data_IF_605231305461
#
_entry.id   IF_605231305461
#
_cell.length_a   1.000
_cell.length_b   1.000
_cell.length_c   1.000
_cell.angle_alpha   90.00
_cell.angle_beta   90.00
_cell.angle_gamma   90.00
#
_symmetry.space_group_name_H-M   'P 1'
#
loop_
_entity.id
_entity.type
_entity.pdbx_description
1 polymer ?
#
# COMPACT_ATOMS: atom_id res chain seq x y z
N UNK A 1 -31.28 8.58 -8.52
CA UNK A 1 -29.84 9.84 -8.48
C UNK A 1 -29.14 9.63 -7.09
N UNK A 2 -30.39 9.91 -5.65
CA UNK A 2 -29.35 10.30 -4.59
C UNK A 2 -28.03 9.27 -4.08
N UNK A 3 -28.49 8.08 -4.25
CA UNK A 3 -27.17 6.88 -4.40
C UNK A 3 -25.86 7.21 -5.29
N UNK A 4 -25.87 7.71 -5.94
CA UNK A 4 -25.01 8.27 -6.89
C UNK A 4 -24.09 9.07 -6.39
N UNK A 5 -25.05 10.44 -5.70
CA UNK A 5 -24.13 11.64 -5.37
C UNK A 5 -23.49 11.68 -4.05
N UNK A 6 -23.58 10.20 -3.15
CA UNK A 6 -23.50 9.95 -1.59
C UNK A 6 -21.99 9.66 -1.80
N UNK A 7 -21.88 8.31 -3.30
CA UNK A 7 -20.44 8.19 -3.43
C UNK A 7 -19.84 9.04 -4.44
N UNK A 8 -19.90 10.34 -5.19
CA UNK A 8 -19.53 11.09 -5.74
C UNK A 8 -18.92 11.78 -4.47
N UNK A 9 -19.60 12.33 -3.50
CA UNK A 9 -19.38 13.11 -2.23
C UNK A 9 -17.86 12.78 -1.70
N UNK A 10 -18.15 11.57 -1.07
CA UNK A 10 -16.64 10.02 -1.03
C UNK A 10 -16.01 10.47 -1.68
N UNK A 11 -15.77 10.21 -3.00
CA UNK A 11 -14.73 10.70 -3.67
C UNK A 11 -13.79 11.34 -3.57
N UNK A 12 -14.64 13.16 -4.15
CA UNK A 12 -14.48 14.10 -3.27
C UNK A 12 -14.07 14.11 -2.46
N UNK A 13 -14.16 13.97 -1.07
CA UNK A 13 -14.22 14.33 -0.18
C UNK A 13 -12.67 13.04 0.57
N UNK A 14 -12.34 12.26 0.06
CA UNK A 14 -10.94 11.74 -0.03
C UNK A 14 -10.43 12.29 -0.70
N UNK A 15 -10.58 12.58 -2.02
CA UNK A 15 -9.48 13.23 -2.97
C UNK A 15 -9.32 14.66 -2.33
N UNK A 16 -9.81 15.39 -2.01
CA UNK A 16 -9.46 16.48 -1.30
C UNK A 16 -8.70 16.44 -0.32
N UNK A 17 -8.87 15.19 0.58
CA UNK A 17 -8.15 15.15 2.11
C UNK A 17 -6.97 14.52 1.71
N UNK A 18 -6.43 13.62 0.48
CA UNK A 18 -5.51 13.10 0.33
C UNK A 18 -4.70 14.41 -0.48
N UNK A 19 -5.21 14.57 -1.94
CA UNK A 19 -4.69 15.41 -2.44
C UNK A 19 -3.75 16.96 -2.05
N UNK A 20 -4.97 17.61 -0.58
CA UNK A 20 -4.97 18.99 -0.58
C UNK A 20 -4.62 19.02 0.90
N UNK A 21 -4.86 18.08 1.86
CA UNK A 21 -5.44 17.85 3.24
C UNK A 21 -6.18 18.78 3.89
N UNK A 22 -7.55 18.77 2.77
CA UNK A 22 -8.78 19.39 3.13
C UNK A 22 -9.01 19.41 4.13
N UNK A 23 -9.32 18.67 5.71
CA UNK A 23 -9.71 18.55 6.85
C UNK A 23 -8.32 18.89 7.76
N UNK A 24 -6.78 18.96 7.40
CA UNK A 24 -6.05 19.02 8.25
C UNK A 24 -5.32 17.66 9.23
N UNK A 25 -5.90 17.29 8.64
CA UNK A 25 -6.20 15.54 9.50
C UNK A 25 -4.60 14.82 9.16
N UNK A 26 -3.78 15.55 8.54
CA UNK A 26 -2.51 14.94 9.00
C UNK A 26 -1.46 16.79 8.99
N UNK A 27 -0.74 16.76 10.14
CA UNK A 27 0.47 18.02 9.96
C UNK A 27 0.87 18.48 8.92
N UNK A 28 0.85 19.96 8.77
CA UNK A 28 1.57 20.24 7.15
C UNK A 28 3.02 20.06 7.21
N UNK A 29 3.67 20.16 8.46
CA UNK A 29 4.78 19.54 7.83
C UNK A 29 5.28 18.17 7.77
N UNK A 30 4.48 17.36 7.97
CA UNK A 30 4.62 15.92 7.21
C UNK A 30 3.67 15.93 5.84
N UNK A 31 2.68 16.72 5.78
CA UNK A 31 1.44 16.35 4.47
C UNK A 31 2.93 17.06 3.29
N UNK A 32 3.83 18.24 3.87
CA UNK A 32 4.76 18.58 2.32
C UNK A 32 5.72 17.48 2.48
N UNK A 33 6.55 16.91 3.45
CA UNK A 33 7.67 16.33 3.77
C UNK A 33 7.19 14.90 2.65
N UNK A 34 6.07 14.78 2.78
CA UNK A 34 5.46 13.43 1.99
C UNK A 34 5.61 13.93 0.27
N UNK A 35 5.79 15.11 -0.16
CA UNK A 35 5.77 15.69 -1.49
C UNK A 35 7.44 15.12 -1.73
N UNK A 36 8.36 15.16 -0.77
CA UNK A 36 10.00 15.36 -0.94
C UNK A 36 10.30 14.53 -0.40
N UNK A 37 9.47 13.42 0.04
CA UNK A 37 10.62 12.35 0.65
C UNK A 37 11.41 11.51 0.12
N UNK A 38 12.24 11.38 0.56
CA UNK A 38 13.55 10.57 -0.27
C UNK A 38 13.04 9.12 -1.33
N UNK A 39 11.87 8.77 -0.63
CA UNK A 39 11.39 7.60 -2.09
C UNK A 39 10.82 8.18 -3.19
N UNK A 40 9.91 9.91 -3.01
CA UNK A 40 9.77 10.30 -4.21
C UNK A 40 10.75 10.80 -5.16
N UNK A 41 11.68 11.02 -4.29
CA UNK A 41 13.03 11.88 -5.34
C UNK A 41 13.39 10.50 -6.21
N UNK A 42 13.55 9.25 -6.09
CA UNK A 42 14.16 8.04 -6.88
C UNK A 42 13.20 8.39 -7.97
N UNK A 43 11.82 8.56 -8.24
CA UNK A 43 11.01 8.90 -9.42
C UNK A 43 11.75 10.11 -9.95
N UNK A 44 11.96 10.81 -9.48
CA UNK A 44 12.37 12.22 -9.57
C UNK A 44 13.40 11.91 -10.86
N UNK A 45 14.33 11.71 -10.07
CA UNK A 45 15.75 11.57 -10.39
C UNK A 45 15.27 10.18 -11.71
N UNK A 46 14.48 9.31 -12.08
CA UNK A 46 14.69 8.50 -12.94
C UNK A 46 13.71 9.46 -14.19
N UNK A 47 12.42 10.18 -13.90
CA UNK A 47 12.53 10.87 -15.02
C UNK A 47 13.30 11.76 -15.58
N UNK A 48 14.10 12.64 -14.78
CA UNK A 48 15.37 13.44 -15.29
C UNK A 48 16.35 12.49 -16.12
N UNK A 49 16.67 11.49 -15.83
CA UNK A 49 17.84 10.25 -16.16
C UNK A 49 16.69 9.62 -17.76
N UNK A 50 15.73 10.20 -17.59
CA UNK A 50 14.91 9.39 -19.05
C UNK A 50 14.82 10.61 -19.96
N UNK A 51 14.68 11.93 -19.02
CA UNK A 51 14.49 13.29 -20.33
C UNK A 51 15.98 13.58 -20.75
N UNK A 52 16.91 12.89 -20.34
CA UNK A 52 18.54 13.03 -21.10
C UNK A 52 18.83 12.09 -21.79
N UNK A 53 18.35 10.40 -21.37
CA UNK A 53 18.96 9.01 -22.42
C UNK A 53 17.34 8.61 -22.55
N UNK A 54 17.43 6.94 -23.07
CA UNK A 54 16.24 6.44 -22.88
C UNK A 54 15.31 5.81 -21.78
N UNK A 55 14.57 5.84 -22.00
CA UNK A 55 13.45 5.06 -20.68
C UNK A 55 14.30 3.60 -19.98
N UNK A 56 14.79 3.32 -20.62
CA UNK A 56 15.93 2.40 -19.90
C UNK A 56 17.20 2.50 -19.82
N UNK A 57 17.76 4.08 -19.54
CA UNK A 57 18.87 4.32 -19.09
C UNK A 57 19.07 4.43 -17.78
N UNK A 58 20.36 3.69 -17.18
CA UNK A 58 21.37 3.03 -15.88
C UNK A 58 19.94 1.90 -15.64
N UNK A 59 19.69 1.04 -16.59
CA UNK A 59 19.16 0.02 -16.33
C UNK A 59 17.34 -0.09 -16.62
N UNK A 60 16.94 1.06 -16.62
CA UNK A 60 15.76 1.67 -16.17
C UNK A 60 15.11 1.29 -14.58
N UNK A 61 16.31 1.21 -13.56
CA UNK A 61 15.78 1.71 -12.24
C UNK A 61 15.23 2.72 -12.09
N UNK A 62 14.52 2.72 -10.91
CA UNK A 62 14.46 4.29 -10.30
C UNK A 62 15.71 4.74 -9.46
N UNK A 63 15.77 6.28 -8.79
CA UNK A 63 17.19 6.21 -8.31
C UNK A 63 17.73 7.85 -7.95
N UNK A 64 18.76 8.20 -7.80
CA UNK A 64 18.84 9.27 -7.59
C UNK A 64 19.68 10.08 -8.23
N UNK A 65 19.23 11.21 -8.84
CA UNK A 65 20.05 11.79 -9.90
C UNK A 65 21.10 12.64 -9.60
N UNK A 66 22.02 12.43 -9.16
CA UNK A 66 23.22 13.63 -8.71
C UNK A 66 23.66 14.84 -9.95
N UNK A 67 23.44 15.81 -9.86
CA UNK A 67 23.59 17.16 -10.61
C UNK A 67 25.24 17.57 -10.13
N UNK A 68 25.87 16.83 -9.16
CA UNK A 68 26.79 17.40 -8.71
C UNK A 68 28.13 16.42 -8.32
N UNK A 69 29.24 16.73 -7.85
CA UNK A 69 30.29 15.65 -6.82
C UNK A 69 29.94 15.59 -5.51
N UNK A 70 28.80 16.32 -4.86
CA UNK A 70 28.56 16.33 -3.55
C UNK A 70 28.02 14.82 -3.31
N UNK A 71 28.33 13.95 -2.92
CA UNK A 71 27.77 12.72 -2.36
C UNK A 71 27.59 12.28 -1.03
N UNK A 72 27.77 13.98 -0.33
CA UNK A 72 27.82 13.55 1.66
C UNK A 72 26.08 13.32 1.78
N UNK A 73 25.43 13.33 1.40
CA UNK A 73 23.69 12.61 1.38
C UNK A 73 22.80 12.69 0.54
N UNK A 74 22.63 11.39 0.69
CA UNK A 74 20.98 10.79 -0.44
C UNK A 74 20.27 11.46 -0.35
N UNK A 75 19.36 12.47 0.77
CA UNK A 75 18.30 12.76 0.51
C UNK A 75 18.71 14.38 0.54
N UNK A 76 19.90 14.97 0.66
CA UNK A 76 19.94 16.28 -0.26
C UNK A 76 20.79 16.16 -1.35
N UNK A 77 20.94 15.39 -2.19
CA UNK A 77 21.28 14.77 -3.41
C UNK A 77 19.54 14.98 -4.33
N UNK A 78 18.81 14.52 -3.77
CA UNK A 78 17.54 14.19 -4.50
C UNK A 78 16.78 14.87 -4.19
N UNK A 79 16.61 16.09 -2.92
CA UNK A 79 16.28 17.56 -2.91
C UNK A 79 16.44 18.53 -4.07
N UNK A 80 18.17 18.64 -4.25
CA UNK A 80 18.67 19.25 -5.17
C UNK A 80 18.20 18.80 -6.46
N UNK A 81 17.42 17.31 -6.87
CA UNK A 81 17.21 16.81 -7.93
C UNK A 81 15.78 17.21 -8.26
N UNK A 82 15.06 17.43 -7.12
CA UNK A 82 14.01 17.31 -7.70
C UNK A 82 13.55 19.07 -7.94
N UNK A 83 14.15 19.84 -7.44
CA UNK A 83 14.34 21.20 -7.26
C UNK A 83 14.47 21.72 -8.73
N UNK A 84 15.30 21.22 -9.27
CA UNK A 84 16.01 21.19 -10.67
C UNK A 84 15.13 21.19 -11.18
N UNK A 85 14.21 19.32 -11.54
CA UNK A 85 13.03 19.03 -12.38
C UNK A 85 11.69 20.27 -11.80
N UNK A 86 11.04 20.23 -11.10
CA UNK A 86 10.34 20.74 -10.89
C UNK A 86 10.01 22.64 -11.26
N UNK A 87 11.58 22.75 -11.61
CA UNK A 87 12.27 24.42 -12.39
C UNK A 87 12.19 24.30 -14.06
N UNK A 88 11.99 23.06 -14.46
CA UNK A 88 12.02 22.15 -16.02
C UNK A 88 13.72 22.61 -16.12
N UNK A 89 14.70 22.48 -15.47
CA UNK A 89 16.35 22.82 -15.29
C UNK A 89 16.25 21.39 -16.31
N UNK A 90 17.11 21.07 -16.86
CA UNK A 90 18.33 19.93 -17.72
C UNK A 90 19.67 20.13 -17.36
N UNK A 91 19.91 19.84 -15.93
CA UNK A 91 21.11 19.92 -15.10
C UNK A 91 21.64 18.68 -15.96
N UNK A 92 22.92 18.36 -15.90
CA UNK A 92 24.20 17.66 -16.43
C UNK A 92 23.62 16.39 -15.29
N UNK A 93 24.06 15.37 -15.70
CA UNK A 93 24.14 14.21 -15.38
C UNK A 93 25.88 13.87 -14.54
N UNK A 94 25.88 13.98 -13.61
CA UNK A 94 27.14 13.80 -13.07
C UNK A 94 27.36 12.32 -12.38
N UNK A 95 26.30 11.69 -11.80
CA UNK A 95 26.16 10.72 -11.25
C UNK A 95 24.93 9.94 -11.14
N UNK A 96 24.64 8.74 -11.37
CA UNK A 96 22.78 8.29 -11.65
C UNK A 96 23.14 6.94 -10.30
N UNK A 97 22.69 7.29 -9.42
CA UNK A 97 22.68 5.88 -8.19
C UNK A 97 21.32 5.27 -8.28
N UNK A 98 21.30 4.24 -9.02
CA UNK A 98 20.56 3.15 -9.13
C UNK A 98 19.81 2.57 -8.11
N UNK A 99 18.81 2.77 -8.11
CA UNK A 99 18.02 1.94 -6.57
C UNK A 99 17.41 0.49 -7.18
N UNK A 100 17.96 -0.61 -6.93
CA UNK A 100 17.85 -2.03 -7.19
C UNK A 100 17.10 -2.76 -6.97
N UNK A 101 16.72 -2.42 -5.49
CA UNK A 101 15.48 -2.82 -4.89
C UNK A 101 14.25 -3.18 -5.30
N UNK A 102 13.69 -2.05 -5.96
CA UNK A 102 12.47 -2.00 -6.96
C UNK A 102 12.56 -2.17 -8.53
N UNK A 103 11.92 -2.70 -8.93
CA UNK A 103 11.71 -2.70 -10.26
C UNK A 103 10.96 -1.33 -11.07
N UNK A 104 10.45 -0.25 -10.62
CA UNK A 104 10.53 1.03 -10.47
C UNK A 104 9.49 1.49 -11.82
N UNK A 105 8.23 0.04 -11.97
CA UNK A 105 7.82 0.07 -12.70
C UNK A 105 6.38 1.21 -13.02
N UNK A 106 6.62 2.18 -11.49
CA UNK A 106 5.74 2.96 -11.99
C UNK A 106 6.70 4.10 -12.56
N UNK A 107 7.86 4.41 -12.19
CA UNK A 107 8.62 5.53 -13.45
C UNK A 107 8.49 5.27 -14.06
N UNK A 108 8.85 4.08 -14.68
CA UNK A 108 9.04 3.54 -16.06
C UNK A 108 7.73 4.24 -16.68
N UNK A 109 5.96 4.29 -16.44
CA UNK A 109 5.27 4.42 -17.21
C UNK A 109 5.17 6.18 -16.67
N UNK A 110 5.51 6.47 -15.85
CA UNK A 110 5.87 8.20 -15.87
C UNK A 110 6.60 8.50 -16.84
N UNK A 111 7.62 8.37 -17.03
CA UNK A 111 9.22 8.77 -18.22
C UNK A 111 8.43 8.57 -19.46
N UNK A 112 7.40 7.09 -19.59
CA UNK A 112 6.58 7.21 -20.94
C UNK A 112 5.68 8.19 -21.15
N UNK A 113 4.95 8.34 -20.16
CA UNK A 113 3.89 9.31 -20.31
C UNK A 113 5.35 10.49 -20.46
N UNK A 114 5.92 11.64 -19.76
CA UNK A 114 6.65 12.58 -19.67
C UNK A 114 7.12 12.78 -21.40
N UNK A 115 7.88 11.57 -22.06
CA UNK A 115 8.40 11.79 -23.42
C UNK A 115 7.33 11.81 -24.68
N UNK A 116 6.01 11.07 -24.11
CA UNK A 116 5.20 11.59 -25.15
C UNK A 116 4.32 12.65 -25.19
N UNK A 117 4.23 13.19 -23.59
CA UNK A 117 3.33 14.48 -23.84
C UNK A 117 4.63 15.71 -23.75
N UNK A 118 5.63 15.72 -23.01
CA UNK A 118 6.29 16.54 -22.73
C UNK A 118 5.75 17.94 -21.71
N UNK A 119 5.26 17.66 -20.87
CA UNK A 119 4.33 18.61 -20.59
C UNK A 119 5.59 19.68 -19.73
N UNK A 120 5.07 20.61 -18.83
CA UNK A 120 5.78 21.33 -17.65
C UNK A 120 6.02 20.25 -16.99
N UNK A 121 6.87 20.10 -16.03
CA UNK A 121 7.92 19.41 -15.05
C UNK A 121 6.68 18.87 -13.65
N UNK A 122 6.23 20.38 -13.54
CA UNK A 122 5.48 20.55 -12.24
C UNK A 122 3.80 19.78 -12.67
N UNK A 123 3.47 20.41 -13.94
CA UNK A 123 1.75 20.17 -14.20
C UNK A 123 2.00 18.51 -14.17
N UNK A 124 3.16 17.63 -15.09
CA UNK A 124 2.81 16.07 -14.64
C UNK A 124 3.64 15.46 -13.39
N UNK A 125 3.82 16.02 -12.19
CA UNK A 125 4.13 15.19 -11.15
C UNK A 125 2.72 15.45 -10.39
N UNK A 126 1.93 17.03 -10.83
CA UNK A 126 0.58 17.06 -10.12
C UNK A 126 -0.59 16.34 -10.84
N UNK A 127 -0.54 15.48 -11.97
CA UNK A 127 -1.16 14.49 -12.56
C UNK A 127 -0.18 13.35 -11.98
N UNK A 128 0.42 12.63 -11.77
CA UNK A 128 0.87 11.64 -11.30
C UNK A 128 0.28 11.63 -9.92
N UNK A 129 0.62 12.88 -8.72
CA UNK A 129 -0.28 12.69 -7.97
C UNK A 129 -1.70 12.80 -7.75
N UNK A 130 -2.57 13.37 -8.58
CA UNK A 130 -3.97 13.30 -8.66
C UNK A 130 -4.24 11.96 -8.95
N UNK A 131 -3.73 11.51 -9.74
CA UNK A 131 -3.73 10.28 -10.25
C UNK A 131 -3.71 8.96 -9.46
N UNK A 132 -3.15 9.01 -8.30
CA UNK A 132 -2.96 8.22 -7.49
C UNK A 132 -3.72 8.51 -5.82
N UNK A 133 -3.98 9.96 -5.74
CA UNK A 133 -5.06 10.35 -4.70
C UNK A 133 -6.69 9.84 -5.39
N UNK A 134 -6.92 10.17 -6.46
CA UNK A 134 -8.34 9.78 -7.03
C UNK A 134 -8.42 8.17 -7.22
N UNK A 135 -7.09 7.65 -7.85
CA UNK A 135 -7.19 6.08 -7.70
C UNK A 135 -7.68 5.45 -5.66
N UNK A 136 -6.92 6.00 -5.39
CA UNK A 136 -7.23 5.36 -3.79
C UNK A 136 -8.60 5.80 -3.31
N UNK A 137 -8.99 7.03 -3.83
CA UNK A 137 -10.40 7.85 -3.28
C UNK A 137 -11.20 6.65 -3.70
N UNK A 138 -11.45 6.47 -4.70
CA UNK A 138 -12.47 5.79 -5.73
C UNK A 138 -12.62 3.58 -4.98
N UNK A 139 -11.19 3.66 -5.08
CA UNK A 139 -11.07 1.87 -3.98
C UNK A 139 -11.47 2.20 -2.89
N UNK A 140 -11.40 3.07 -1.90
CA UNK A 140 -12.22 3.58 -0.62
C UNK A 140 -13.39 3.77 -0.89
N UNK A 141 -14.07 4.25 -1.55
CA UNK A 141 -15.24 4.46 -2.12
C UNK A 141 -15.94 3.20 -2.36
N UNK A 142 -15.38 2.53 -3.19
CA UNK A 142 -15.22 1.07 -3.61
C UNK A 142 -16.17 0.50 -2.71
N UNK A 143 -15.31 0.15 -1.97
CA UNK A 143 -15.56 -0.69 -0.13
C UNK A 143 -16.88 0.19 0.28
N UNK A 144 -17.33 1.24 0.97
CA UNK A 144 -17.85 1.62 1.01
C UNK A 144 -19.55 1.53 0.28
N UNK A 145 -18.93 1.78 -1.04
CA UNK A 145 -20.05 0.76 -1.66
C UNK A 145 -20.51 -0.27 -1.69
N UNK A 146 -19.96 -1.52 -0.94
CA UNK A 146 -20.08 -3.06 -0.77
C UNK A 146 -20.70 -2.95 0.70
N UNK A 147 -20.04 -2.40 1.74
CA UNK A 147 -20.67 -2.11 2.98
C UNK A 147 -22.11 -1.41 2.63
N UNK A 148 -22.70 -0.28 1.44
CA UNK A 148 -23.78 -0.05 1.85
C UNK A 148 -24.53 -1.19 1.10
N UNK A 149 -24.58 -1.89 0.27
CA UNK A 149 -25.40 -2.94 -0.50
C UNK A 149 -25.27 -4.22 0.83
N UNK A 150 -24.14 -4.44 1.89
CA UNK A 150 -24.54 -5.47 2.61
C UNK A 150 -25.74 -5.13 3.77
N UNK A 151 -24.88 -3.50 4.42
CA UNK A 151 -25.18 -3.63 5.67
C UNK A 151 -26.50 -2.08 5.80
N UNK A 152 -26.56 -1.39 5.05
CA UNK A 152 -27.19 -0.33 5.21
C UNK A 152 -26.20 0.90 4.68
N UNK A 153 -27.05 2.34 4.77
CA UNK A 153 -26.78 3.39 4.42
C UNK A 153 -25.78 4.23 5.73
N UNK A 154 -26.70 3.48 6.95
CA UNK A 154 -25.84 4.06 8.05
C UNK A 154 -24.58 3.47 9.01
N UNK A 155 -24.67 2.13 8.54
CA UNK A 155 -22.96 1.58 8.63
C UNK A 155 -21.79 2.05 7.31
N UNK A 156 -22.43 2.23 6.62
CA UNK A 156 -21.95 2.78 5.23
C UNK A 156 -21.33 4.37 5.70
N UNK A 157 -22.40 5.04 6.25
CA UNK A 157 -21.64 6.54 6.53
C UNK A 157 -21.02 6.51 7.84
N UNK A 158 -21.10 6.01 8.66
CA UNK A 158 -20.31 5.40 10.14
C UNK A 158 -18.59 4.89 9.39
N UNK A 159 -18.43 4.05 8.42
CA UNK A 159 -17.63 3.63 8.09
C UNK A 159 -17.08 4.73 7.03
N UNK A 160 -17.43 5.76 6.72
CA UNK A 160 -16.68 6.42 5.72
C UNK A 160 -16.29 7.64 6.91
N UNK A 161 -17.14 8.19 7.85
CA UNK A 161 -16.38 8.92 8.78
C UNK A 161 -15.32 8.45 9.96
N UNK A 162 -15.48 7.02 9.94
CA UNK A 162 -13.41 6.58 10.83
C UNK A 162 -12.94 5.99 9.69
N UNK A 163 -13.23 5.94 8.71
CA UNK A 163 -11.93 5.91 7.70
C UNK A 163 -11.25 7.69 7.32
N UNK A 164 -12.79 8.62 7.09
CA UNK A 164 -11.40 9.58 6.98
C UNK A 164 -10.47 10.32 7.71
N UNK A 165 -10.35 10.36 9.24
CA UNK A 165 -9.44 10.68 10.39
C UNK A 165 -8.34 10.35 10.02
N UNK A 166 -8.10 8.90 9.12
CA UNK A 166 -7.01 8.21 8.89
C UNK A 166 -5.60 8.60 8.57
N UNK A 167 -4.46 8.83 9.61
CA UNK A 167 -3.47 9.30 9.12
C UNK A 167 -2.67 8.56 8.24
N UNK A 168 -2.29 7.32 8.34
CA UNK A 168 -1.37 6.34 7.29
C UNK A 168 -1.86 6.09 6.21
N UNK A 169 -3.04 5.75 5.94
CA UNK A 169 -3.96 5.78 4.42
C UNK A 169 -3.89 6.97 3.48
N UNK A 170 -4.07 8.38 4.28
CA UNK A 170 -3.51 9.46 3.22
C UNK A 170 -2.46 10.25 3.21
N UNK A 171 -1.06 10.10 4.43
CA UNK A 171 -0.19 10.58 4.60
C UNK A 171 0.96 10.29 3.49
N UNK A 172 0.48 9.21 2.96
CA UNK A 172 1.45 8.92 1.10
C UNK A 172 0.51 8.18 0.50
N UNK A 173 -0.81 9.03 0.10
CA UNK A 173 -1.99 8.33 -0.75
C UNK A 173 -1.85 9.24 -2.39
N UNK A 174 -1.21 9.80 -2.16
CA UNK A 174 -0.75 10.97 -3.09
C UNK A 174 0.51 10.77 -3.73
N UNK A 175 1.46 9.66 -2.79
CA UNK A 175 3.01 9.55 -3.10
C UNK A 175 2.90 9.07 -4.48
N UNK A 176 3.72 9.16 -5.53
CA UNK A 176 4.26 8.27 -6.62
C UNK A 176 5.06 7.88 -6.93
N UNK A 177 5.94 7.51 -5.55
CA UNK A 177 6.68 6.18 -5.26
C UNK A 177 5.84 5.12 -4.81
N UNK A 178 5.36 5.62 -3.56
CA UNK A 178 3.87 4.38 -2.89
C UNK A 178 2.80 3.83 -2.87
N UNK A 179 1.95 4.67 -4.39
CA UNK A 179 1.15 4.73 -5.02
C UNK A 179 0.05 3.70 -4.29
N UNK A 180 -0.04 4.42 -3.11
CA UNK A 180 -1.13 3.33 -2.13
C UNK A 180 -2.33 2.78 -2.49
N UNK A 181 -3.25 3.31 -3.12
CA UNK A 181 -4.35 2.64 -4.16
C UNK A 181 -3.82 1.43 -4.43
N UNK A 182 -2.67 0.69 -4.89
CA UNK A 182 -2.48 -0.49 -5.59
C UNK A 182 -2.70 -1.84 -4.71
N UNK A 183 -2.75 -1.53 -3.24
CA UNK A 183 -2.51 -2.21 -1.83
C UNK A 183 -4.01 -2.83 -1.87
N UNK A 184 -5.27 -2.08 -2.47
CA UNK A 184 -6.61 -2.18 -1.88
C UNK A 184 -7.20 -2.71 -3.25
N UNK A 185 -6.58 -3.18 -4.50
CA UNK A 185 -6.91 -2.92 -5.84
C UNK A 185 -7.38 -4.64 -5.96
N UNK A 186 -6.90 -5.56 -5.40
CA UNK A 186 -7.12 -7.08 -5.28
C UNK A 186 -7.77 -7.08 -4.77
N UNK A 187 -8.39 -6.54 -3.05
CA UNK A 187 -9.35 -6.50 -2.05
C UNK A 187 -10.68 -6.35 -2.36
N UNK A 188 -10.48 -5.26 -3.55
CA UNK A 188 -11.57 -4.48 -4.10
C UNK A 188 -12.41 -5.28 -4.84
N UNK A 189 -11.29 -6.05 -5.95
CA UNK A 189 -11.93 -6.40 -6.69
C UNK A 189 -12.50 -7.90 -6.78
N UNK A 190 -11.61 -8.32 -5.71
CA UNK A 190 -12.80 -9.83 -4.61
C UNK A 190 -13.62 -9.84 -4.17
N UNK A 191 -13.84 -8.44 -3.66
CA UNK A 191 -15.52 -8.32 -2.98
C UNK A 191 -16.58 -8.63 -3.81
N UNK A 192 -16.24 -7.58 -5.06
CA UNK A 192 -17.20 -7.44 -5.98
C UNK A 192 -17.28 -8.35 -7.20
N UNK A 193 -16.17 -8.89 -7.41
CA UNK A 193 -16.16 -10.48 -7.72
C UNK A 193 -17.13 -11.46 -7.54
N UNK A 194 -16.94 -11.56 -5.93
CA UNK A 194 -17.32 -12.94 -5.33
C UNK A 194 -19.00 -12.27 -5.24
N UNK A 195 -19.54 -11.24 -4.87
CA UNK A 195 -20.32 -10.43 -4.67
C UNK A 195 -21.32 -10.67 -5.84
N UNK A 196 -20.99 -10.43 -6.81
CA UNK A 196 -21.67 -10.72 -8.37
C UNK A 196 -22.12 -12.12 -8.83
N UNK A 197 -21.23 -13.27 -8.07
CA UNK A 197 -20.68 -14.43 -8.52
C UNK A 197 -21.24 -15.14 -7.52
N UNK A 198 -22.28 -15.22 -6.54
CA UNK A 198 -22.55 -15.85 -5.36
C UNK A 198 -22.96 -17.13 -5.72
N UNK A 199 -21.48 -18.29 -5.13
CA UNK A 199 -22.18 -19.73 -5.30
C UNK A 199 -21.46 -20.21 -6.73
N UNK A 200 -21.39 -19.41 -7.77
CA UNK A 200 -21.08 -19.88 -9.14
C UNK A 200 -19.98 -19.11 -9.52
N UNK A 201 -18.95 -18.79 -8.87
CA UNK A 201 -17.68 -18.18 -9.58
C UNK A 201 -16.52 -19.09 -10.75
N UNK A 202 -16.26 -18.64 -11.80
CA UNK A 202 -15.18 -19.23 -12.37
C UNK A 202 -13.93 -18.65 -11.78
N UNK A 203 -13.48 -19.85 -11.30
CA UNK A 203 -12.10 -19.86 -10.92
C UNK A 203 -11.07 -19.85 -11.97
N UNK A 204 -10.86 -20.17 -13.07
CA UNK A 204 -9.98 -19.53 -14.13
C UNK A 204 -10.01 -18.17 -14.32
N UNK A 205 -10.81 -17.55 -14.15
CA UNK A 205 -11.65 -16.28 -14.38
C UNK A 205 -11.05 -15.31 -13.41
N UNK A 206 -10.84 -16.11 -11.85
CA UNK A 206 -10.13 -15.75 -10.86
C UNK A 206 -8.48 -15.67 -10.66
N UNK A 207 -8.29 -16.88 -10.96
CA UNK A 207 -6.87 -16.93 -10.84
C UNK A 207 -6.16 -15.67 -11.90
N UNK A 208 -6.51 -15.49 -13.28
CA UNK A 208 -5.72 -15.45 -14.47
C UNK A 208 -5.92 -13.16 -14.14
N UNK A 209 -7.18 -12.85 -13.66
CA UNK A 209 -7.55 -11.44 -13.13
C UNK A 209 -6.44 -11.30 -12.11
N UNK A 210 -6.74 -11.79 -11.01
CA UNK A 210 -5.87 -12.21 -9.64
C UNK A 210 -4.75 -12.04 -10.12
N UNK A 211 -3.79 -12.76 -10.38
CA UNK A 211 -2.37 -12.66 -11.25
C UNK A 211 -2.16 -11.64 -12.07
N UNK A 212 -2.76 -10.93 -12.13
CA UNK A 212 -2.66 -9.64 -13.09
C UNK A 212 -2.70 -8.66 -12.41
N UNK A 213 -3.72 -8.43 -11.25
CA UNK A 213 -3.91 -7.86 -10.25
C UNK A 213 -2.32 -7.43 -9.49
N UNK A 214 -1.81 -8.63 -9.37
CA UNK A 214 -0.55 -9.27 -8.43
C UNK A 214 0.36 -8.39 -9.27
N UNK A 215 0.16 -8.52 -10.38
CA UNK A 215 1.62 -8.34 -10.98
C UNK A 215 1.48 -6.68 -11.40
N UNK A 216 0.39 -6.06 -11.51
CA UNK A 216 -0.26 -4.76 -11.30
C UNK A 216 0.51 -3.87 -10.00
N UNK A 217 0.22 -4.74 -8.79
CA UNK A 217 1.18 -4.32 -7.61
C UNK A 217 2.38 -4.37 -7.65
N UNK A 218 3.15 -5.63 -8.09
CA UNK A 218 4.60 -5.75 -8.30
C UNK A 218 5.30 -4.63 -9.54
N UNK A 219 4.67 -4.55 -10.23
CA UNK A 219 5.40 -3.52 -11.05
C UNK A 219 4.88 -2.15 -10.14
N UNK A 220 3.95 -1.35 -9.53
CA UNK A 220 4.37 -0.08 -8.82
C UNK A 220 4.45 -0.43 -7.91
N UNK A 221 4.88 -1.18 -6.75
CA UNK A 221 5.37 -1.04 -5.20
C UNK A 221 6.48 -2.57 -5.07
N UNK A 222 7.24 -3.21 -6.30
CA UNK A 222 8.18 -4.13 -6.08
C UNK A 222 7.36 -5.31 -4.96
N UNK A 223 8.60 -5.86 -4.00
CA UNK A 223 8.31 -6.40 -3.08
C UNK A 223 7.62 -6.27 -1.93
N UNK A 224 7.32 -4.67 -1.74
CA UNK A 224 7.01 -3.86 -0.98
C UNK A 224 5.72 -4.85 -0.15
N UNK A 225 5.68 -5.28 1.30
CA UNK A 225 3.92 -5.67 1.98
C UNK A 225 4.07 -6.99 1.17
N UNK A 226 4.23 -7.90 0.48
CA UNK A 226 4.14 -9.51 -0.47
C UNK A 226 3.01 -10.01 0.35
N UNK A 227 3.57 -10.41 1.75
CA UNK A 227 2.74 -11.23 2.77
C UNK A 227 1.25 -10.67 2.93
N UNK A 228 1.45 -9.37 3.33
CA UNK A 228 0.47 -8.53 3.94
C UNK A 228 -0.96 -8.74 2.30
N UNK A 229 -0.30 -7.71 0.95
CA UNK A 229 -1.07 -8.59 0.03
C UNK A 229 -1.88 -9.68 -0.43
N UNK A 230 -0.72 -10.85 -0.37
CA UNK A 230 -1.23 -12.01 -0.45
C UNK A 230 -2.72 -12.49 0.69
N UNK A 231 -2.25 -12.47 2.19
CA UNK A 231 -3.25 -12.43 2.73
C UNK A 231 -5.00 -11.54 2.56
N UNK A 232 -4.60 -10.58 2.16
CA UNK A 232 -5.68 -9.13 2.02
C UNK A 232 -6.42 -9.65 0.99
N UNK A 233 -5.99 -10.07 -0.23
CA UNK A 233 -6.35 -10.80 -1.54
C UNK A 233 -7.44 -11.97 -1.03
N UNK A 234 -6.87 -12.67 0.18
CA UNK A 234 -7.67 -13.95 0.13
C UNK A 234 -8.70 -13.25 0.92
N UNK A 235 -9.10 -12.52 1.77
CA UNK A 235 -9.74 -12.28 2.34
C UNK A 235 -11.62 -12.39 1.77
N UNK A 236 -11.58 -11.70 0.64
CA UNK A 236 -13.02 -11.60 0.49
C UNK A 236 -13.38 -13.28 -0.37
N UNK A 237 -12.86 -13.83 -0.78
CA UNK A 237 -12.82 -15.28 -0.85
C UNK A 237 -12.99 -16.44 -0.12
N UNK A 238 -12.35 -15.70 1.52
CA UNK A 238 -13.20 -16.55 2.79
C UNK A 238 -14.63 -16.17 3.08
N UNK A 239 -14.58 -14.85 3.31
CA UNK A 239 -15.86 -14.03 3.51
C UNK A 239 -17.15 -14.95 2.71
N UNK A 240 -17.15 -15.64 1.04
CA UNK A 240 -18.07 -15.92 0.53
C UNK A 240 -17.83 -17.40 0.41
N UNK A 241 -16.96 -17.94 0.32
CA UNK A 241 -16.63 -19.27 -0.31
C UNK A 241 -16.12 -20.35 0.83
N UNK A 242 -15.80 -19.59 1.69
CA UNK A 242 -15.60 -20.67 3.17
C UNK A 242 -16.18 -21.58 3.67
N UNK A 243 -16.17 -23.27 3.11
CA UNK A 243 -16.08 -24.20 3.23
C UNK A 243 -15.60 -24.73 4.48
N UNK A 244 -16.20 -25.79 5.13
CA UNK A 244 -15.13 -26.53 6.49
C UNK A 244 -14.92 -27.86 5.23
N UNK A 245 -14.79 -27.64 4.28
CA UNK A 245 -14.19 -29.06 4.20
C UNK A 245 -12.40 -29.40 3.08
N UNK A 246 -11.98 -30.18 3.43
CA UNK A 246 -10.81 -30.36 2.63
C UNK A 246 -10.23 -30.08 1.72
N UNK A 247 -11.69 -30.26 0.55
CA UNK A 247 -11.24 -29.80 -0.71
C UNK A 247 -11.08 -28.35 -0.92
N UNK A 248 -12.03 -27.53 -0.15
CA UNK A 248 -11.88 -25.86 0.10
C UNK A 248 -10.26 -25.61 0.49
N UNK A 249 -9.78 -25.91 1.26
CA UNK A 249 -8.10 -25.51 1.82
C UNK A 249 -7.17 -25.81 0.59
N UNK A 250 -7.84 -26.92 -0.14
CA UNK A 250 -6.77 -27.48 -0.91
C UNK A 250 -7.04 -26.68 -1.89
N UNK A 251 -8.02 -26.17 -3.01
CA UNK A 251 -8.11 -25.45 -3.85
C UNK A 251 -8.10 -23.80 -3.60
N UNK A 252 -8.07 -23.48 -1.77
CA UNK A 252 -7.61 -22.39 -1.41
C UNK A 252 -6.04 -22.12 -1.98
N UNK A 253 -5.44 -23.08 -1.53
CA UNK A 253 -3.94 -22.51 -1.05
C UNK A 253 -3.33 -22.66 -3.02
N UNK A 254 -3.88 -23.92 -3.67
CA UNK A 254 -3.29 -24.12 -5.03
C UNK A 254 -3.65 -22.81 -5.95
N UNK A 255 -4.81 -22.45 -5.32
CA UNK A 255 -5.16 -21.08 -6.66
C UNK A 255 -4.73 -19.98 -6.37
N UNK A 256 -4.08 -19.45 -4.88
CA UNK A 256 -3.46 -18.43 -4.27
C UNK A 256 -2.25 -18.88 -4.82
N UNK A 257 -1.64 -19.59 -4.55
CA UNK A 257 -0.09 -20.24 -5.26
C UNK A 257 0.05 -19.70 -6.88
N UNK A 258 -0.93 -20.43 -7.43
CA UNK A 258 -0.87 -19.83 -8.83
C UNK A 258 -1.20 -18.19 -9.15
N UNK A 259 -1.98 -17.32 -8.20
CA UNK A 259 -2.31 -16.38 -8.31
C UNK A 259 -0.94 -15.45 -8.04
N UNK A 260 0.11 -15.76 -7.45
CA UNK A 260 1.33 -14.88 -6.57
C UNK A 260 2.78 -15.04 -7.56
N UNK A 261 2.60 -16.92 -7.90
CA UNK A 261 3.77 -17.42 -8.24
C UNK A 261 4.31 -16.46 -10.09
N UNK A 262 2.96 -16.95 -10.75
CA UNK A 262 3.21 -16.31 -11.81
C UNK A 262 3.95 -14.70 -11.94
N UNK A 263 2.88 -13.85 -11.47
CA UNK A 263 3.71 -12.37 -11.72
C UNK A 263 5.12 -12.16 -10.65
N UNK A 264 5.34 -12.94 -9.47
CA UNK A 264 6.31 -12.77 -8.98
C UNK A 264 7.50 -13.17 -9.93
N UNK A 265 7.69 -14.51 -10.66
CA UNK A 265 8.73 -15.13 -11.42
C UNK A 265 9.02 -13.59 -12.64
N UNK A 266 7.43 -13.15 -13.17
CA UNK A 266 7.91 -12.58 -14.30
C UNK A 266 8.47 -10.64 -13.82
N UNK A 267 8.63 -10.50 -12.98
CA UNK A 267 8.86 -9.62 -11.56
C UNK A 267 10.05 -9.54 -11.48
N UNK A 268 10.54 -10.38 -11.04
CA UNK A 268 11.96 -11.24 -10.86
C UNK A 268 12.95 -11.03 -12.06
N UNK A 269 12.03 -11.97 -13.33
CA UNK A 269 13.00 -11.81 -14.26
C UNK A 269 13.23 -10.25 -15.16
N UNK A 270 11.92 -9.66 -14.90
CA UNK A 270 12.11 -8.49 -15.28
C UNK A 270 13.21 -7.32 -14.47
N UNK A 271 13.56 -7.25 -13.18
CA UNK A 271 14.76 -7.34 -12.41
C UNK A 271 15.75 -7.52 -12.98
N UNK A 272 16.07 -8.80 -13.07
CA UNK A 272 16.74 -9.47 -13.74
C UNK A 272 17.51 -8.42 -14.72
N UNK A 273 16.77 -8.58 -15.74
CA UNK A 273 16.66 -8.14 -17.04
C UNK A 273 17.65 -6.59 -16.86
N UNK A 274 16.92 -6.01 -15.83
CA UNK A 274 17.78 -4.63 -15.47
C UNK A 274 18.96 -4.39 -15.34
N UNK A 275 19.07 -5.65 -14.22
CA UNK A 275 20.62 -5.37 -13.77
C UNK A 275 21.80 -6.27 -15.18
N UNK A 276 21.19 -7.07 -15.93
CA UNK A 276 21.69 -7.45 -17.01
C UNK A 276 22.30 -6.03 -17.69
N UNK A 277 21.17 -4.94 -18.00
CA UNK A 277 21.05 -3.60 -18.39
C UNK A 277 22.42 -2.46 -17.84
N UNK A 278 22.35 -2.53 -16.47
CA UNK A 278 23.31 -1.84 -15.81
C UNK A 278 24.17 -2.39 -15.51
N UNK A 279 24.42 -3.65 -15.34
CA UNK A 279 25.87 -4.27 -14.99
C UNK A 279 26.69 -4.76 -16.00
N UNK A 280 25.98 -5.28 -17.25
CA UNK A 280 26.04 -6.05 -18.09
C UNK A 280 26.10 -7.85 -17.67
N UNK A 281 25.47 -7.76 -16.40
CA UNK A 281 25.66 -9.87 -16.29
C UNK A 281 23.97 -10.00 -15.05
N UNK A 282 23.47 -11.28 -15.13
CA UNK A 282 22.70 -11.57 -14.23
C UNK A 282 23.08 -11.92 -12.97
N UNK A 283 24.25 -12.26 -12.77
CA UNK A 283 24.51 -12.74 -11.71
C UNK A 283 24.59 -12.08 -10.32
N UNK A 284 24.72 -10.40 -10.68
CA UNK A 284 24.84 -9.28 -9.72
C UNK A 284 23.36 -8.89 -9.28
N UNK A 285 22.28 -9.27 -10.61
CA UNK A 285 20.75 -9.33 -9.65
C UNK A 285 20.39 -10.53 -9.06
N UNK A 286 20.95 -11.92 -9.29
CA UNK A 286 20.67 -12.72 -8.19
C UNK A 286 21.84 -12.22 -6.87
N UNK A 287 22.75 -12.09 -6.95
CA UNK A 287 23.12 -11.79 -5.85
C UNK A 287 22.88 -10.83 -4.96
N UNK A 288 21.92 -9.63 -5.84
CA UNK A 288 21.37 -8.51 -5.36
C UNK A 288 19.95 -8.98 -4.28
N UNK A 289 19.46 -9.83 -5.16
CA UNK A 289 18.03 -9.93 -4.81
C UNK A 289 18.30 -11.13 -3.28
N UNK A 290 19.23 -11.83 -3.43
CA UNK A 290 19.58 -13.02 -2.32
C UNK A 290 19.92 -12.13 -1.00
N UNK A 291 20.85 -10.99 -1.16
CA UNK A 291 21.34 -10.02 -0.57
C UNK A 291 20.47 -9.62 0.14
N UNK A 292 19.08 -8.74 -0.57
CA UNK A 292 17.95 -8.13 -0.53
C UNK A 292 17.09 -8.60 -0.03
N UNK A 293 16.90 -9.86 0.60
CA UNK A 293 15.77 -10.56 1.47
C UNK A 293 16.61 -11.01 2.35
N UNK A 294 17.81 -11.26 2.67
CA UNK A 294 18.79 -11.71 3.46
C UNK A 294 18.59 -10.43 4.44
N UNK A 295 18.77 -9.40 3.78
CA UNK A 295 18.79 -7.90 5.17
C UNK A 295 17.46 -7.81 5.79
N UNK A 296 16.42 -7.74 4.87
CA UNK A 296 14.77 -7.41 5.30
C UNK A 296 14.28 -8.36 6.07
N UNK A 297 14.67 -10.20 6.05
CA UNK A 297 14.01 -11.05 6.77
C UNK A 297 14.73 -11.79 7.92
N UNK A 298 16.29 -11.47 7.85
CA UNK A 298 16.77 -12.40 8.72
C UNK A 298 17.30 -11.28 10.27
N UNK A 299 16.56 -11.41 10.83
CA UNK A 299 17.44 -11.06 12.26
C UNK A 299 18.84 -10.79 12.77
N UNK A 300 19.63 -11.70 11.95
CA UNK A 300 20.72 -11.67 12.75
C UNK A 300 21.33 -11.01 11.50
N UNK A 301 21.24 -10.38 10.37
CA UNK A 301 22.06 -9.79 9.38
C UNK A 301 22.61 -8.63 10.30
N UNK A 302 24.07 -8.46 10.56
CA UNK A 302 25.24 -7.71 10.68
C UNK A 302 24.76 -6.25 9.56
N UNK A 303 24.43 -5.22 9.93
CA UNK A 303 24.75 -3.86 9.07
C UNK A 303 26.25 -3.40 9.25
N UNK A 304 26.47 -3.45 8.18
CA UNK A 304 28.02 -2.72 7.90
C UNK A 304 28.38 -1.34 7.70
N UNK A 305 29.35 -0.41 7.90
CA UNK A 305 29.42 0.54 7.13
C UNK A 305 28.73 1.79 7.97
N UNK A 306 27.86 2.82 7.25
CA UNK A 306 27.16 4.09 7.52
C UNK A 306 26.14 3.19 8.35
N UNK A 307 25.86 1.82 8.25
CA UNK A 307 24.66 1.34 8.66
C UNK A 307 24.54 0.87 10.22
N UNK A 308 26.19 0.60 10.65
CA UNK A 308 26.09 -0.24 11.72
C UNK A 308 25.55 0.43 12.66
N UNK A 309 25.04 1.47 12.94
CA UNK A 309 24.37 1.70 14.01
C UNK A 309 23.54 1.48 13.92
N UNK A 310 22.42 0.67 13.10
CA UNK A 310 20.97 -0.32 13.11
C UNK A 310 21.16 -1.60 13.83
N UNK A 311 22.24 -1.90 14.32
CA UNK A 311 22.53 -3.20 15.00
C UNK A 311 22.66 -2.83 16.44
N UNK A 312 22.58 -1.72 16.87
CA UNK A 312 22.51 -1.33 18.48
C UNK A 312 21.10 -1.09 18.58
N UNK A 313 20.41 -1.14 17.89
CA UNK A 313 19.06 -0.80 18.02
C UNK A 313 17.99 -1.96 17.33
N UNK A 314 18.45 -3.25 17.01
CA UNK A 314 18.05 -4.19 17.50
C UNK A 314 17.71 -5.14 18.61
N UNK A 315 16.51 -4.34 19.00
CA UNK A 315 15.38 -5.10 20.62
C UNK A 315 14.98 -5.78 19.60
N UNK A 316 14.10 -6.88 21.04
CA UNK A 316 13.53 -7.60 20.74
C UNK A 316 11.88 -7.61 20.10
N UNK A 317 11.71 -8.99 19.51
CA UNK A 317 10.44 -8.92 18.31
C UNK A 317 9.50 -8.57 18.90
N UNK A 318 9.23 -8.38 19.86
CA UNK A 318 7.74 -8.05 20.96
C UNK A 318 7.67 -6.60 20.68
N UNK A 319 8.64 -5.81 20.76
CA UNK A 319 9.32 -4.39 20.97
C UNK A 319 9.04 -3.81 19.50
N UNK A 320 9.21 -4.93 18.48
CA UNK A 320 8.50 -4.36 16.98
C UNK A 320 7.18 -4.45 17.12
N UNK A 321 6.33 -5.65 17.47
CA UNK A 321 4.89 -5.41 17.26
C UNK A 321 4.13 -4.67 18.77
N UNK A 322 4.98 -4.15 19.85
CA UNK A 322 4.65 -3.44 20.71
C UNK A 322 4.20 -1.77 20.07
N UNK A 323 4.86 -1.05 19.41
CA UNK A 323 5.37 -0.32 18.48
C UNK A 323 4.33 0.06 17.95
N UNK A 324 4.32 -0.69 16.97
CA UNK A 324 3.04 -0.97 15.85
C UNK A 324 1.71 -0.49 16.35
N UNK A 325 1.42 -1.37 17.57
CA UNK A 325 0.05 -1.57 18.24
C UNK A 325 -0.39 -0.68 19.38
N UNK A 326 0.69 0.40 19.23
CA UNK A 326 0.77 1.22 20.33
C UNK A 326 1.36 3.09 19.10
N UNK A 327 1.16 2.61 18.18
CA UNK A 327 0.80 3.80 17.46
C UNK A 327 -0.59 4.48 17.51
N UNK A 328 -0.58 5.66 16.89
CA UNK A 328 -1.86 6.48 16.65
C UNK A 328 -2.73 6.03 15.77
N UNK A 329 -4.02 5.53 15.80
CA UNK A 329 -5.00 5.45 14.68
C UNK A 329 -5.66 6.26 13.84
N UNK A 330 -5.52 7.98 14.44
CA UNK A 330 -5.89 9.04 14.04
C UNK A 330 -5.01 10.14 13.47
N UNK A 331 -4.16 10.24 14.56
CA UNK A 331 -2.84 11.17 13.92
C UNK A 331 -2.00 11.01 15.10
N UNK A 332 -0.52 11.44 14.99
CA UNK A 332 0.81 11.09 15.87
C UNK A 332 0.76 12.65 16.60
N UNK A 333 0.17 13.69 15.90
CA UNK A 333 0.48 14.70 16.67
C UNK A 333 -0.50 15.73 17.55
N UNK A 334 -2.12 15.31 16.79
CA UNK A 334 -3.25 15.91 17.50
C UNK A 334 -4.03 15.53 18.44
N UNK A 335 -4.37 14.11 17.88
CA UNK A 335 -5.46 13.03 18.24
C UNK A 335 -4.81 11.69 18.80
N UNK A 336 -3.93 11.44 19.67
CA UNK A 336 -3.49 10.10 19.59
C UNK A 336 -4.71 9.18 20.23
N UNK A 337 -5.21 8.41 19.17
CA UNK A 337 -6.13 7.42 19.34
C UNK A 337 -5.55 6.00 18.88
N UNK A 338 -4.76 5.80 20.27
CA UNK A 338 -3.65 4.59 19.86
C UNK A 338 -4.63 3.08 19.49
N UNK A 339 -4.03 2.43 18.64
CA UNK A 339 -4.84 0.76 17.68
C UNK A 339 -5.42 0.37 18.65
N UNK A 340 -4.62 0.15 20.00
CA UNK A 340 -5.27 -1.01 21.16
C UNK A 340 -6.43 -0.28 21.12
N UNK A 341 -7.19 0.83 21.51
CA UNK A 341 -8.38 1.06 21.88
C UNK A 341 -9.24 0.59 20.83
N UNK A 342 -9.17 1.13 19.65
CA UNK A 342 -9.83 0.68 18.25
C UNK A 342 -9.85 -1.01 17.93
N UNK A 343 -8.80 -1.96 18.55
CA UNK A 343 -8.95 -3.70 18.82
C UNK A 343 -9.87 -3.70 19.85
N UNK A 344 -9.87 -2.94 21.10
CA UNK A 344 -10.66 -3.61 22.27
C UNK A 344 -12.49 -2.96 21.46
N UNK A 345 -12.67 -1.68 21.13
CA UNK A 345 -13.81 -1.39 20.57
C UNK A 345 -14.43 -2.23 19.33
N UNK A 346 -13.25 -2.95 18.39
CA UNK A 346 -13.29 -3.80 18.03
C UNK A 346 -13.76 -5.44 18.18
N UNK A 347 -13.30 -5.58 19.54
CA UNK A 347 -13.49 -7.25 20.12
C UNK A 347 -14.77 -7.36 21.06
N UNK A 348 -15.23 -5.94 21.33
CA UNK A 348 -16.37 -5.35 21.82
C UNK A 348 -17.53 -5.56 21.42
N UNK A 349 -17.39 -5.13 19.93
CA UNK A 349 -18.27 -4.87 18.70
C UNK A 349 -18.53 -6.63 18.10
N UNK A 350 -17.12 -7.13 17.84
CA UNK A 350 -17.48 -8.42 17.39
C UNK A 350 -18.25 -9.37 18.30
N UNK A 351 -17.76 -9.64 19.42
CA UNK A 351 -18.90 -10.34 21.12
C UNK A 351 -20.47 -9.69 20.46
N UNK A 352 -20.79 -8.50 20.43
CA UNK A 352 -22.12 -8.35 20.29
C UNK A 352 -22.97 -8.62 19.16
N UNK A 353 -21.96 -8.30 18.17
CA UNK A 353 -22.54 -8.59 16.61
C UNK A 353 -22.19 -10.53 16.35
N UNK A 354 -22.06 -11.03 17.21
CA UNK A 354 -21.88 -12.92 17.41
C UNK A 354 -22.88 -13.24 18.46
N UNK A 355 -22.95 -12.58 19.09
CA UNK A 355 -24.34 -13.18 20.33
C UNK A 355 -25.64 -12.67 19.64
N UNK A 356 -25.58 -11.66 18.85
CA UNK A 356 -26.73 -11.33 17.89
C UNK A 356 -26.88 -12.05 16.52
N UNK A 357 -25.67 -13.00 16.58
CA UNK A 357 -26.29 -13.43 15.73
C UNK A 357 -25.76 -12.70 13.99
N UNK A 358 -25.14 -11.53 13.93
CA UNK A 358 -25.39 -10.88 12.84
C UNK A 358 -24.09 -10.88 12.09
N UNK A 359 -23.67 -10.86 11.02
CA UNK A 359 -22.70 -11.50 10.22
C UNK A 359 -21.66 -12.06 10.50
N UNK A 360 -21.50 -12.85 10.83
CA UNK A 360 -20.48 -13.87 11.78
C UNK A 360 -19.11 -14.20 10.55
N UNK A 361 -19.62 -14.18 9.51
CA UNK A 361 -18.37 -13.99 8.23
C UNK A 361 -17.58 -12.82 8.73
N UNK A 362 -18.31 -11.88 8.30
CA UNK A 362 -17.50 -10.58 8.65
C UNK A 362 -16.71 -10.79 9.84
N UNK A 363 -17.40 -10.58 10.95
CA UNK A 363 -16.46 -11.04 12.04
C UNK A 363 -15.30 -11.95 12.17
N UNK A 364 -15.51 -13.57 11.56
CA UNK A 364 -14.27 -14.45 11.40
C UNK A 364 -13.21 -13.73 9.94
N UNK A 365 -13.59 -13.07 9.03
CA UNK A 365 -12.88 -12.87 7.86
C UNK A 365 -12.04 -11.49 8.53
N UNK A 366 -12.64 -10.65 9.45
CA UNK A 366 -12.03 -9.35 10.30
C UNK A 366 -10.31 -9.86 11.03
N UNK A 367 -11.06 -11.11 11.91
CA UNK A 367 -9.83 -11.17 12.55
C UNK A 367 -8.86 -11.91 12.30
N UNK A 368 -9.30 -12.98 10.97
CA UNK A 368 -8.39 -13.63 10.17
C UNK A 368 -7.82 -12.27 9.42
N UNK A 369 -8.23 -11.36 9.04
CA UNK A 369 -7.07 -10.45 8.31
C UNK A 369 -6.05 -9.76 8.62
N UNK A 370 -6.57 -10.03 10.37
CA UNK A 370 -4.84 -9.43 11.41
C UNK A 370 -3.75 -10.56 10.90
N UNK A 371 -4.29 -11.52 10.38
CA UNK A 371 -2.66 -12.42 9.67
C UNK A 371 -1.94 -11.38 8.74
N UNK A 372 -2.36 -10.35 8.27
CA UNK A 372 -1.80 -9.88 6.70
C UNK A 372 -0.80 -8.60 7.82
N UNK A 373 -0.92 -7.64 8.16
CA UNK A 373 0.11 -7.22 9.28
C UNK A 373 1.11 -8.24 9.70
N UNK A 374 0.46 -8.79 10.49
CA UNK A 374 1.57 -9.72 11.22
C UNK A 374 2.30 -10.47 10.49
N UNK A 375 1.75 -10.88 9.17
CA UNK A 375 2.89 -11.54 8.49
C UNK A 375 4.13 -10.63 8.40
N UNK A 376 3.87 -9.94 8.23
CA UNK A 376 5.14 -8.69 7.94
C UNK A 376 5.98 -8.20 8.30
N UNK A 377 5.25 -7.87 10.20
CA UNK A 377 6.27 -7.69 11.41
C UNK A 377 6.53 -8.53 11.96
N UNK A 378 6.43 -9.77 11.77
CA UNK A 378 7.50 -11.14 12.02
C UNK A 378 8.37 -11.52 10.94
N UNK A 379 7.71 -11.93 9.64
CA UNK A 379 8.60 -12.17 8.62
C UNK A 379 9.64 -11.07 8.32
N UNK A 380 9.32 -9.86 8.16
CA UNK A 380 10.35 -9.04 7.52
C UNK A 380 10.69 -7.97 8.79
N UNK A 381 10.92 -8.41 9.77
CA UNK A 381 10.89 -7.75 11.00
C UNK A 381 12.18 -6.63 10.82
N UNK A 382 13.47 -6.44 10.01
CA UNK A 382 14.17 -5.66 9.95
C UNK A 382 13.98 -4.53 8.95
N UNK A 383 12.84 -4.48 7.90
CA UNK A 383 12.25 -3.46 6.96
C UNK A 383 11.18 -2.86 8.22
N UNK A 384 10.30 -3.45 9.00
CA UNK A 384 9.70 -3.09 10.02
C UNK A 384 10.75 -2.34 11.18
N UNK A 385 11.78 -2.55 11.42
CA UNK A 385 12.43 -1.90 12.42
C UNK A 385 12.92 -0.33 11.68
N UNK A 386 13.22 -0.82 10.49
CA UNK A 386 13.79 0.58 9.70
C UNK A 386 13.35 1.44 9.09
N UNK A 387 11.65 0.96 9.13
CA UNK A 387 10.54 1.52 8.37
C UNK A 387 9.35 1.95 9.34
N UNK A 388 9.86 2.77 10.02
CA UNK A 388 8.46 2.78 11.23
C UNK A 388 7.88 3.86 11.05
N UNK A 389 8.11 4.54 9.71
CA UNK A 389 7.09 5.91 9.00
C UNK A 389 6.37 5.41 8.21
N UNK A 390 6.25 4.07 7.51
CA UNK A 390 5.57 3.49 6.60
C UNK A 390 4.52 2.52 6.86
N UNK A 391 5.77 1.95 8.04
CA UNK A 391 5.16 -0.10 7.76
C UNK A 391 3.38 0.24 8.75
N UNK A 392 2.94 1.13 9.56
CA UNK A 392 1.97 1.33 9.75
C UNK A 392 0.88 1.16 9.34
N UNK A 393 0.90 1.16 7.62
CA UNK A 393 0.06 0.93 6.30
C UNK A 393 -0.32 0.04 6.83
N UNK A 394 0.17 -0.99 6.46
CA UNK A 394 -0.04 -2.29 6.66
C UNK A 394 -0.97 -2.92 6.87
N UNK A 395 -1.77 -2.34 8.22
CA UNK A 395 -2.73 -2.45 9.12
C UNK A 395 -4.13 -2.29 8.32
N UNK A 396 -4.01 -1.74 7.49
CA UNK A 396 -5.60 -0.80 6.94
C UNK A 396 -5.17 -1.53 5.72
N UNK A 397 -4.81 -2.72 5.60
CA UNK A 397 -4.60 -3.53 4.29
C UNK A 397 -5.64 -5.27 5.01
N UNK A 398 -6.57 -5.43 4.93
CA UNK A 398 -7.78 -4.67 5.04
C UNK A 398 -8.57 -4.66 6.44
N UNK A 399 -7.21 -5.22 7.59
CA UNK A 399 -7.73 -5.32 8.62
C UNK A 399 -8.15 -4.22 9.27
N UNK A 400 -7.65 -3.12 9.50
CA UNK A 400 -8.24 -2.30 10.57
C UNK A 400 -9.70 -1.08 9.45
N UNK A 401 -9.59 -1.34 8.13
CA UNK A 401 -11.04 -1.08 7.30
C UNK A 401 -11.62 -2.08 7.53
N UNK A 402 -11.75 -3.41 7.90
CA UNK A 402 -12.67 -4.12 8.07
C UNK A 402 -13.43 -4.30 9.77
N UNK A 403 -12.48 -4.12 10.41
CA UNK A 403 -12.82 -3.60 11.85
C UNK A 403 -13.81 -2.61 12.10
N UNK A 404 -13.40 -1.36 11.11
CA UNK A 404 -13.94 -0.21 11.41
C UNK A 404 -15.21 -0.36 10.74
N UNK A 405 -15.73 -1.28 9.92
CA UNK A 405 -17.07 -2.28 9.15
C UNK A 405 -17.65 -2.70 10.46
N UNK A 406 -16.40 -3.52 11.29
CA UNK A 406 -17.53 -4.39 12.15
C UNK A 406 -18.19 -3.05 13.47
N UNK A 407 -17.26 -2.21 13.87
CA UNK A 407 -17.68 -1.38 14.55
C UNK A 407 -18.91 -0.69 14.28
N UNK A 408 -19.10 -0.30 12.77
CA UNK A 408 -19.95 0.59 12.66
C UNK A 408 -21.13 -0.34 12.20
N UNK A 409 -21.43 -1.47 12.05
CA UNK A 409 -22.54 -2.57 12.16
C UNK A 409 -22.94 -2.68 13.20
N UNK A 410 -21.88 -2.96 14.44
CA UNK A 410 -22.18 -2.95 16.05
C UNK A 410 -23.39 -1.58 16.44
N UNK A 411 -22.35 -0.60 15.89
CA UNK A 411 -23.32 0.47 16.09
C UNK A 411 -24.62 0.93 15.57
N UNK A 412 -24.48 0.45 14.20
CA UNK A 412 -26.40 0.49 13.87
C UNK A 412 -27.03 -0.32 14.77
N UNK A 413 -26.85 -1.56 14.54
CA UNK A 413 -27.55 -2.64 15.23
C UNK A 413 -28.02 -2.65 16.69
N UNK A 414 -27.32 -1.80 17.32
CA UNK A 414 -27.33 -0.78 18.60
C UNK A 414 -28.61 -0.43 18.39
N UNK A 415 -28.30 0.77 17.88
CA UNK A 415 -29.10 1.77 17.44
C UNK A 415 -30.86 1.48 16.88
N UNK A 416 -30.85 0.38 16.21
CA UNK A 416 -32.16 -0.03 15.97
C UNK A 416 -33.31 -0.82 16.81
N UNK A 417 -32.29 -1.13 18.09
CA UNK A 417 -33.16 -1.47 18.75
C UNK A 417 -33.90 -0.69 20.16
N UNK A 418 -33.64 0.43 19.69
CA UNK A 418 -34.56 1.65 20.67
C UNK A 418 -35.89 1.94 20.09
N UNK A 419 -36.41 1.07 18.34
CA UNK A 419 -37.38 1.54 17.98
C UNK A 419 -38.34 0.51 18.18
N UNK A 420 -38.22 -0.39 18.87
CA UNK A 420 -39.31 -1.41 19.37
C UNK A 420 -39.72 -1.54 21.00
N UNK A 421 -40.26 -0.47 21.35
CA UNK A 421 -40.82 -0.15 22.93
C UNK A 421 -42.10 0.87 22.42
#
# INVERSE_FOLDING_TARGET
MKNKFIYLLFIFLFFCNTQFNLFHLIPKERFEYSKVEVSETLIIGKLLNSQQGGIFEDGGFTGIFYTDNDFSSRNLAGKKSYDKFVNNERPKKYYYWAYKSQIGGQAILYSVFDKIFGLDNNVEILIFRMLNSLSLSILLTLILVWVKRKFGLITCVVSFLLILPNYWIFLYGKSTWWCNWVYFLPFVYSLFYFEKNKGDYNIKKYISIFSLLFFVKFWFTGFEFITVFLISSAIPYIYYVFENKLSFYFKFIWSHILIVVTPLILTVLFQLYQFKLLTGNFGDGIAHLVDAYSRRANGEYVYKGEYAYLNTLKQYHLDIILRYVGGSFINEDFIKLPFIVIIILGIISSVFLYIKNIDRKLIATTWFSMLAPLSWLILFKEHAHIHPHVDFFIWYCPFLILLIIVISLAFFSFLKKDKGC
#
